data_IF_429671561595
#
_entry.id   IF_429671561595
#
_cell.length_a   1.000
_cell.length_b   1.000
_cell.length_c   1.000
_cell.angle_alpha   90.00
_cell.angle_beta   90.00
_cell.angle_gamma   90.00
#
_symmetry.space_group_name_H-M   'P 1'
#
loop_
_entity.id
_entity.type
_entity.pdbx_description
1 polymer ?
#
# COMPACT_ATOMS: atom_id res chain seq x y z
N UNK A 1 -18.55 -42.30 -42.52
CA UNK A 1 -16.79 -42.54 -41.79
C UNK A 1 -16.35 -41.18 -41.94
N UNK A 2 -15.36 -40.46 -40.63
CA UNK A 2 -14.50 -39.75 -40.64
C UNK A 2 -13.23 -40.02 -41.36
N UNK A 3 -12.06 -39.32 -42.07
CA UNK A 3 -10.61 -38.20 -41.11
C UNK A 3 -10.56 -37.38 -41.77
N UNK A 4 -10.64 -35.97 -40.75
CA UNK A 4 -10.27 -35.00 -40.53
C UNK A 4 -8.36 -34.86 -40.55
N UNK A 5 -7.99 -34.34 -41.18
CA UNK A 5 -6.71 -34.56 -40.94
C UNK A 5 -6.46 -33.07 -40.30
N UNK A 6 -6.08 -32.81 -38.61
CA UNK A 6 -5.89 -31.43 -38.18
C UNK A 6 -4.48 -30.95 -38.81
N UNK A 7 -4.37 -30.38 -39.81
CA UNK A 7 -3.37 -29.26 -39.74
C UNK A 7 -2.85 -28.43 -38.79
N UNK A 8 -1.90 -28.93 -38.03
CA UNK A 8 -1.33 -27.97 -36.52
C UNK A 8 -0.70 -26.95 -36.78
N UNK A 9 -1.87 -25.18 -36.59
CA UNK A 9 -1.06 -24.18 -36.37
C UNK A 9 -0.98 -23.99 -35.38
N UNK A 10 0.50 -23.85 -34.85
CA UNK A 10 1.22 -23.27 -33.82
C UNK A 10 1.12 -21.62 -33.90
N UNK A 11 -0.01 -20.92 -33.45
CA UNK A 11 -0.14 -19.65 -33.61
C UNK A 11 1.01 -19.00 -32.67
N UNK A 12 1.16 -17.89 -32.56
CA UNK A 12 2.61 -17.61 -31.31
C UNK A 12 1.68 -16.92 -30.49
N UNK A 13 2.60 -16.74 -29.04
CA UNK A 13 1.85 -16.30 -28.02
C UNK A 13 2.71 -14.83 -28.05
N UNK A 14 1.93 -13.83 -28.01
CA UNK A 14 1.93 -12.74 -26.68
C UNK A 14 3.03 -12.03 -26.83
N UNK A 15 3.69 -11.41 -28.00
CA UNK A 15 4.46 -10.33 -28.21
C UNK A 15 3.99 -8.60 -28.32
N UNK A 16 3.19 -8.85 -28.57
CA UNK A 16 2.21 -7.23 -28.17
C UNK A 16 1.98 -6.46 -27.06
N UNK A 17 1.10 -6.89 -26.17
CA UNK A 17 1.28 -7.13 -24.67
C UNK A 17 2.29 -6.49 -24.00
N UNK A 18 3.27 -7.10 -24.13
CA UNK A 18 4.69 -6.87 -23.29
C UNK A 18 5.10 -5.74 -23.92
N UNK A 19 5.39 -5.45 -25.28
CA UNK A 19 5.65 -3.66 -25.84
C UNK A 19 4.73 -2.82 -25.05
N UNK A 20 3.31 -2.77 -24.79
CA UNK A 20 2.36 -2.15 -24.61
C UNK A 20 2.64 -1.68 -23.12
N UNK A 21 3.28 -2.54 -22.39
CA UNK A 21 3.07 -1.92 -21.08
C UNK A 21 4.84 -2.24 -20.81
N UNK A 22 5.85 -1.99 -21.52
CA UNK A 22 6.73 -1.93 -21.17
C UNK A 22 7.01 -0.21 -21.95
N UNK A 23 6.34 0.23 -22.58
CA UNK A 23 6.17 1.64 -23.11
C UNK A 23 5.06 2.32 -21.74
N UNK A 24 3.72 2.00 -21.36
CA UNK A 24 3.42 2.46 -20.30
C UNK A 24 4.50 2.98 -18.92
N UNK A 25 5.32 2.12 -18.74
CA UNK A 25 6.60 1.81 -17.70
C UNK A 25 7.26 3.24 -18.17
N UNK A 26 8.18 3.21 -19.57
CA UNK A 26 8.66 4.58 -20.03
C UNK A 26 7.92 5.92 -19.49
N UNK A 27 7.03 5.99 -19.90
CA UNK A 27 5.93 6.94 -19.92
C UNK A 27 5.75 7.36 -18.43
N UNK A 28 5.10 6.76 -17.58
CA UNK A 28 4.73 7.12 -16.80
C UNK A 28 6.35 7.73 -15.80
N UNK A 29 7.23 7.03 -15.62
CA UNK A 29 8.74 7.24 -15.29
C UNK A 29 9.29 8.44 -15.81
N UNK A 30 9.27 8.72 -17.19
CA UNK A 30 9.36 9.98 -17.59
C UNK A 30 8.22 11.34 -17.45
N UNK A 31 6.85 11.09 -17.23
CA UNK A 31 6.24 11.56 -16.68
C UNK A 31 6.17 12.06 -14.91
N UNK A 32 7.29 11.16 -14.30
CA UNK A 32 7.97 11.52 -13.02
C UNK A 32 8.86 12.45 -13.01
N UNK A 33 9.74 12.46 -13.89
CA UNK A 33 10.55 13.36 -13.61
C UNK A 33 10.55 14.44 -14.39
N UNK A 34 9.64 14.78 -15.00
CA UNK A 34 9.00 16.02 -15.49
C UNK A 34 8.18 16.64 -14.29
N UNK A 35 7.46 16.45 -13.52
CA UNK A 35 6.25 16.54 -12.75
C UNK A 35 7.53 16.62 -11.33
N UNK A 36 8.47 15.51 -11.13
CA UNK A 36 9.64 16.03 -9.91
C UNK A 36 10.14 17.23 -10.10
N UNK A 37 10.83 17.44 -11.74
CA UNK A 37 11.38 18.50 -12.40
C UNK A 37 10.79 19.71 -11.92
N UNK A 38 9.11 20.35 -12.09
CA UNK A 38 8.37 21.26 -12.28
C UNK A 38 8.17 21.17 -10.42
N UNK A 39 8.35 20.33 -10.01
CA UNK A 39 8.10 20.59 -7.94
C UNK A 39 9.43 21.51 -7.77
N UNK A 40 10.94 20.97 -8.34
CA UNK A 40 11.88 21.64 -7.74
C UNK A 40 11.83 22.83 -8.72
N UNK A 41 11.62 23.33 -9.62
CA UNK A 41 11.32 24.61 -10.26
C UNK A 41 10.14 25.91 -9.09
N UNK A 42 9.59 25.05 -8.78
CA UNK A 42 8.06 25.92 -7.96
C UNK A 42 8.85 25.89 -6.07
N UNK A 43 9.62 24.84 -5.69
CA UNK A 43 10.54 24.66 -4.92
C UNK A 43 11.23 26.09 -4.50
N UNK A 44 12.39 25.81 -5.20
CA UNK A 44 13.08 27.29 -5.43
C UNK A 44 12.94 28.42 -5.02
N UNK A 45 11.81 28.55 -6.62
CA UNK A 45 10.51 30.08 -6.26
C UNK A 45 10.50 30.17 -5.24
N UNK A 46 10.00 29.25 -4.56
CA UNK A 46 9.25 29.37 -2.99
C UNK A 46 10.17 29.64 -2.07
N UNK A 47 11.27 29.18 -2.18
CA UNK A 47 12.69 29.61 -1.51
C UNK A 47 12.86 31.09 -1.58
N UNK A 48 12.94 31.69 -2.45
CA UNK A 48 13.05 32.81 -2.97
C UNK A 48 12.05 34.09 -2.39
N UNK A 49 10.54 33.37 -2.15
CA UNK A 49 9.88 34.37 -1.20
C UNK A 49 9.32 34.34 -0.34
N UNK A 50 9.05 36.00 0.36
CA UNK A 50 8.97 35.69 1.89
C UNK A 50 7.86 34.79 2.43
N UNK A 51 8.06 33.70 3.24
CA UNK A 51 7.16 33.26 3.78
C UNK A 51 5.64 33.34 4.30
N UNK A 52 5.81 34.92 4.68
CA UNK A 52 4.42 34.77 4.90
C UNK A 52 3.55 35.86 4.29
N UNK A 53 4.11 35.76 2.82
CA UNK A 53 3.68 37.10 2.10
C UNK A 53 2.69 35.77 1.40
N UNK A 54 1.31 36.07 1.69
CA UNK A 54 0.66 35.66 1.18
C UNK A 54 -0.51 36.30 -0.28
N UNK A 55 0.20 37.28 -0.25
CA UNK A 55 0.39 38.08 -2.06
C UNK A 55 1.43 38.66 -2.82
N UNK A 56 1.52 38.52 -3.81
CA UNK A 56 2.04 38.07 -4.83
C UNK A 56 2.28 38.84 -5.76
N UNK A 57 3.59 38.94 -6.92
CA UNK A 57 4.01 40.26 -7.22
C UNK A 57 2.43 39.34 -8.66
N UNK A 58 1.81 39.66 -9.30
CA UNK A 58 1.04 39.92 -10.34
C UNK A 58 0.18 38.63 -10.11
N UNK A 59 -0.10 38.08 -8.81
CA UNK A 59 -1.37 37.37 -8.13
C UNK A 59 -0.63 35.83 -8.16
N UNK A 60 -0.13 35.43 -8.85
CA UNK A 60 0.80 34.18 -8.33
C UNK A 60 1.30 33.72 -7.57
N UNK A 61 0.86 32.89 -6.88
CA UNK A 61 1.84 31.95 -5.47
C UNK A 61 2.74 30.73 -6.04
N UNK A 62 3.95 30.50 -5.38
CA UNK A 62 4.87 29.72 -5.99
C UNK A 62 4.11 28.59 -4.67
N UNK A 63 3.56 28.92 -3.49
CA UNK A 63 3.09 27.69 -2.90
C UNK A 63 2.13 27.05 -3.88
N UNK A 64 1.25 27.69 -4.00
CA UNK A 64 -0.07 27.21 -4.89
C UNK A 64 0.88 26.22 -6.03
N UNK A 65 1.75 26.41 -7.04
CA UNK A 65 2.53 25.40 -7.74
C UNK A 65 3.09 24.38 -7.28
N UNK A 66 3.97 24.80 -5.68
CA UNK A 66 4.56 23.62 -4.93
C UNK A 66 3.51 22.57 -4.59
N UNK A 67 2.42 22.74 -4.06
CA UNK A 67 0.99 21.51 -3.53
C UNK A 67 0.92 21.14 -4.63
N UNK A 68 0.10 21.90 -5.87
CA UNK A 68 -0.33 21.31 -7.02
C UNK A 68 1.04 20.28 -7.93
N UNK A 69 2.17 20.63 -7.90
CA UNK A 69 2.98 19.31 -8.36
C UNK A 69 3.47 18.76 -7.71
N UNK A 70 3.56 18.55 -6.15
CA UNK A 70 3.35 17.61 -5.63
C UNK A 70 2.31 16.69 -5.22
N UNK A 71 1.38 16.96 -5.51
CA UNK A 71 0.09 16.38 -5.71
C UNK A 71 0.04 15.48 -7.40
N UNK A 72 0.69 16.24 -8.12
CA UNK A 72 0.98 15.65 -9.57
C UNK A 72 1.90 14.63 -9.49
N UNK A 73 3.20 14.41 -8.43
CA UNK A 73 4.11 13.79 -8.52
C UNK A 73 3.30 12.48 -7.40
N UNK A 74 2.55 12.89 -6.49
CA UNK A 74 2.21 11.99 -5.48
C UNK A 74 1.24 10.91 -6.74
N UNK A 75 0.67 11.48 -7.72
CA UNK A 75 -0.39 10.39 -8.11
C UNK A 75 0.57 9.07 -9.36
N UNK A 76 1.30 10.16 -9.82
CA UNK A 76 2.33 9.86 -10.75
C UNK A 76 3.54 8.18 -9.83
N UNK A 77 3.88 8.86 -8.84
CA UNK A 77 4.81 8.09 -8.13
C UNK A 77 3.94 6.93 -7.64
N UNK A 78 2.66 6.71 -7.26
CA UNK A 78 1.46 5.63 -6.95
C UNK A 78 1.33 4.52 -8.81
N UNK A 79 1.31 5.38 -9.71
CA UNK A 79 0.99 5.02 -11.25
C UNK A 79 2.55 3.71 -11.14
N UNK A 80 3.48 4.24 -11.00
CA UNK A 80 4.89 3.97 -11.24
C UNK A 80 5.21 2.92 -10.30
N UNK A 81 4.83 2.96 -8.78
CA UNK A 81 4.70 1.92 -8.02
C UNK A 81 3.64 0.37 -8.52
N UNK A 82 2.47 1.07 -8.85
CA UNK A 82 1.36 -0.05 -9.45
C UNK A 82 1.97 -0.82 -10.83
N UNK A 83 2.63 -0.43 -11.69
CA UNK A 83 3.05 -0.78 -12.91
C UNK A 83 4.97 -1.24 -12.55
N UNK A 84 5.14 -1.71 -11.50
CA UNK A 84 6.15 -2.26 -10.84
C UNK A 84 6.28 -3.54 -11.36
N UNK A 85 7.06 -4.33 -11.18
CA UNK A 85 7.05 -5.89 -11.61
C UNK A 85 8.26 -6.30 -10.89
N UNK A 86 8.58 -7.20 -10.08
CA UNK A 86 9.41 -7.44 -9.53
C UNK A 86 10.01 -8.16 -9.87
N UNK A 87 9.89 -8.90 -10.81
CA UNK A 87 11.11 -9.90 -11.58
C UNK A 87 11.23 -9.52 -12.91
N UNK A 88 10.96 -8.29 -12.97
CA UNK A 88 11.27 -7.24 -14.40
C UNK A 88 12.92 -6.74 -13.84
N UNK A 89 13.46 -6.48 -14.98
CA UNK A 89 15.02 -5.66 -14.85
C UNK A 89 14.92 -4.89 -15.74
N UNK A 90 15.70 -3.73 -16.27
CA UNK A 90 15.73 -2.90 -17.10
C UNK A 90 17.15 -1.96 -17.47
N UNK A 91 18.17 -2.18 -18.36
CA UNK A 91 19.64 -2.01 -18.15
C UNK A 91 19.39 -0.55 -19.03
N UNK A 92 18.49 0.16 -19.99
CA UNK A 92 18.38 1.67 -20.94
C UNK A 92 17.19 2.64 -20.23
N UNK A 93 18.05 3.63 -19.06
CA UNK A 93 17.39 4.18 -18.32
C UNK A 93 16.64 5.42 -19.36
N UNK A 94 17.81 5.85 -20.24
CA UNK A 94 17.61 6.39 -21.06
C UNK A 94 17.62 8.07 -20.31
N UNK A 95 18.57 8.39 -19.09
CA UNK A 95 18.84 8.87 -18.09
C UNK A 95 17.32 9.51 -16.84
N UNK A 96 16.40 8.82 -16.90
CA UNK A 96 15.50 8.67 -16.24
C UNK A 96 16.13 7.76 -14.85
N UNK A 97 16.30 8.45 -13.95
CA UNK A 97 16.95 8.33 -11.81
C UNK A 97 16.16 7.48 -11.53
N UNK A 98 14.85 7.76 -12.01
CA UNK A 98 13.48 7.29 -10.91
C UNK A 98 13.54 5.88 -11.42
N UNK A 99 13.70 5.67 -12.84
CA UNK A 99 13.58 4.18 -13.34
C UNK A 99 14.46 3.63 -13.13
N UNK A 100 15.60 3.95 -13.21
CA UNK A 100 17.16 3.09 -12.70
C UNK A 100 17.17 2.81 -11.24
N UNK A 101 16.19 3.86 -9.96
CA UNK A 101 16.73 2.75 -8.96
C UNK A 101 15.16 1.87 -9.35
N UNK A 102 14.20 1.93 -9.64
CA UNK A 102 13.03 1.13 -9.72
C UNK A 102 13.33 -0.23 -10.12
N UNK A 103 13.97 0.02 -11.65
CA UNK A 103 13.96 -1.25 -11.88
C UNK A 103 15.17 -1.78 -12.79
N UNK A 104 16.17 -1.13 -11.87
CA UNK A 104 17.67 -1.33 -12.11
C UNK A 104 18.04 -2.58 -11.73
N UNK A 105 19.34 -3.19 -12.37
CA UNK A 105 19.91 -4.50 -12.18
C UNK A 105 20.87 -4.94 -10.86
N UNK A 106 20.68 -3.77 -9.85
CA UNK A 106 21.30 -4.12 -8.32
C UNK A 106 19.69 -4.34 -7.44
N UNK A 107 20.01 -4.90 -5.85
CA UNK A 107 18.89 -5.37 -4.92
C UNK A 107 17.94 -6.32 -5.51
N UNK A 108 17.62 -6.75 -4.12
CA UNK A 108 16.33 -7.22 -3.92
C UNK A 108 14.99 -6.12 -4.62
N UNK A 109 13.97 -6.88 -4.81
CA UNK A 109 12.65 -6.38 -5.43
C UNK A 109 11.87 -4.92 -4.35
N UNK A 110 12.54 -5.38 -2.99
CA UNK A 110 12.14 -4.15 -1.81
C UNK A 110 13.01 -3.25 -1.45
N UNK A 111 14.07 -3.73 -1.69
CA UNK A 111 15.45 -2.57 -2.01
C UNK A 111 15.38 -1.43 -2.94
N UNK A 112 14.84 -2.06 -4.15
CA UNK A 112 14.79 -1.14 -5.26
C UNK A 112 13.60 -0.52 -5.22
N UNK A 113 12.45 -0.85 -4.00
CA UNK A 113 11.32 -0.16 -4.28
C UNK A 113 11.65 1.32 -3.00
N UNK A 114 12.75 0.54 -1.92
CA UNK A 114 12.79 1.79 -0.74
C UNK A 114 14.22 2.58 -1.64
N UNK A 115 14.86 2.20 -2.24
CA UNK A 115 15.59 3.20 -3.33
C UNK A 115 15.28 4.08 -4.03
N UNK A 116 13.90 3.63 -4.57
CA UNK A 116 13.20 4.64 -5.53
C UNK A 116 12.69 5.74 -4.29
N UNK A 117 11.44 5.22 -3.03
CA UNK A 117 11.08 6.11 -2.21
C UNK A 117 11.91 6.91 -1.54
N UNK A 118 13.11 6.63 -1.55
CA UNK A 118 13.90 7.64 -1.01
C UNK A 118 14.29 8.70 -2.00
N UNK A 119 14.62 8.08 -3.25
CA UNK A 119 15.38 9.12 -4.06
C UNK A 119 13.88 10.09 -4.24
N UNK A 120 12.16 10.08 -4.40
CA UNK A 120 11.42 10.84 -3.84
C UNK A 120 11.78 11.35 -3.19
N UNK A 121 12.05 10.98 -1.74
CA UNK A 121 11.80 11.84 -0.71
C UNK A 121 12.37 12.81 -0.54
N UNK A 122 13.64 13.08 -1.27
CA UNK A 122 15.40 13.07 -1.23
C UNK A 122 14.79 14.98 -2.41
N UNK A 123 14.02 14.34 -3.82
CA UNK A 123 13.36 15.38 -4.67
C UNK A 123 12.38 16.01 -3.70
N UNK A 124 11.36 15.68 -2.81
CA UNK A 124 10.94 16.43 -1.60
C UNK A 124 11.24 17.34 -0.57
N UNK A 125 12.91 17.61 0.06
CA UNK A 125 13.37 18.32 0.98
C UNK A 125 13.67 17.45 2.16
N UNK A 126 12.92 15.97 2.30
CA UNK A 126 12.87 15.00 3.22
C UNK A 126 11.32 14.99 4.04
N UNK A 127 10.32 15.84 2.92
CA UNK A 127 9.01 16.27 3.75
C UNK A 127 8.39 14.96 2.93
N UNK A 128 8.35 14.29 2.76
CA UNK A 128 7.49 13.13 1.74
C UNK A 128 5.76 13.31 2.13
N UNK A 129 5.17 13.77 1.00
CA UNK A 129 3.63 13.35 0.88
C UNK A 129 3.25 11.95 1.35
N UNK A 130 2.10 12.50 2.37
CA UNK A 130 1.56 10.66 2.70
C UNK A 130 1.18 9.99 1.77
N UNK A 131 0.26 10.15 1.03
CA UNK A 131 -0.21 9.58 -0.40
C UNK A 131 0.98 8.63 -1.32
N UNK A 132 2.26 9.30 -1.21
CA UNK A 132 3.37 8.78 -1.69
C UNK A 132 3.83 7.71 -0.54
N UNK A 133 4.56 7.70 0.70
CA UNK A 133 4.27 6.79 1.89
C UNK A 133 3.25 6.06 2.15
N UNK A 134 2.17 6.08 2.13
CA UNK A 134 0.90 4.72 1.90
C UNK A 134 1.08 4.03 0.86
N UNK A 135 1.69 4.42 -0.72
CA UNK A 135 1.51 4.06 -1.75
C UNK A 135 2.71 2.74 -1.72
N UNK A 136 4.28 3.36 -1.06
CA UNK A 136 5.41 2.99 -0.56
C UNK A 136 5.12 1.70 -0.14
N UNK A 137 4.57 2.15 1.09
CA UNK A 137 4.62 1.10 2.25
C UNK A 137 3.30 -0.28 1.50
N UNK A 138 2.72 -0.16 1.13
CA UNK A 138 1.61 -0.77 0.28
C UNK A 138 2.14 -1.81 -0.63
N UNK A 139 3.53 -1.39 -1.33
CA UNK A 139 3.96 -1.95 -2.39
C UNK A 139 4.94 -2.82 -1.93
N UNK A 140 5.54 -1.85 -0.85
CA UNK A 140 6.88 -3.11 0.51
C UNK A 140 5.81 -3.58 0.85
N UNK A 141 4.51 -4.04 1.65
CA UNK A 141 4.52 -4.83 2.33
C UNK A 141 3.93 -6.30 1.77
N UNK A 142 3.90 -6.24 0.20
CA UNK A 142 3.38 -7.07 -0.55
C UNK A 142 4.90 -8.04 -1.10
N UNK A 143 6.19 -7.38 -0.58
CA UNK A 143 7.09 -7.80 -1.31
C UNK A 143 7.46 -8.72 0.02
N UNK A 144 8.63 -7.83 1.03
CA UNK A 144 9.02 -7.83 2.46
C UNK A 144 7.64 -7.35 3.51
N UNK A 145 7.23 -7.22 4.36
CA UNK A 145 6.53 -6.74 5.35
C UNK A 145 7.35 -6.23 6.67
N UNK A 146 8.68 -6.32 6.33
CA UNK A 146 9.98 -5.61 7.50
C UNK A 146 10.05 -4.99 6.82
N UNK A 147 10.95 -4.45 5.45
CA UNK A 147 11.03 -3.71 4.66
C UNK A 147 10.06 -2.35 4.85
N UNK A 148 8.65 -3.14 4.65
CA UNK A 148 7.62 -1.99 4.76
C UNK A 148 7.23 -0.94 6.30
N UNK A 149 7.73 -2.14 7.25
CA UNK A 149 7.57 -1.53 8.68
C UNK A 149 8.45 -0.62 8.96
N UNK A 150 10.01 -1.03 9.04
CA UNK A 150 11.04 -0.16 8.43
C UNK A 150 10.69 1.14 7.87
N UNK A 151 10.49 1.20 6.93
CA UNK A 151 10.23 2.35 5.78
C UNK A 151 8.96 3.16 6.40
N UNK A 152 7.83 2.39 7.00
CA UNK A 152 6.86 3.53 7.71
C UNK A 152 7.48 4.09 9.19
N UNK A 153 7.94 3.34 9.72
CA UNK A 153 8.21 3.98 10.96
C UNK A 153 9.44 5.18 11.28
N UNK A 154 10.30 4.92 9.78
CA UNK A 154 11.06 6.33 9.48
C UNK A 154 10.21 6.96 9.00
N UNK A 155 9.47 6.84 8.06
CA UNK A 155 8.26 8.30 7.60
C UNK A 155 7.59 8.64 8.46
N UNK A 156 7.09 8.39 9.93
CA UNK A 156 6.40 8.60 10.87
C UNK A 156 7.01 9.15 11.86
N UNK A 157 8.11 8.49 12.38
CA UNK A 157 9.45 9.37 13.06
C UNK A 157 9.49 10.72 12.40
N UNK A 158 9.75 10.61 11.26
CA UNK A 158 10.51 12.21 10.55
C UNK A 158 9.25 13.17 10.14
N UNK A 159 7.77 12.59 10.27
CA UNK A 159 6.79 13.31 10.57
C UNK A 159 6.63 14.14 11.98
N UNK A 160 6.57 13.13 13.12
CA UNK A 160 6.55 13.14 14.23
C UNK A 160 8.33 14.44 14.76
N UNK A 161 9.09 14.19 14.34
CA UNK A 161 10.24 15.41 14.18
C UNK A 161 10.20 16.85 13.51
N UNK A 162 9.57 16.65 12.70
CA UNK A 162 9.16 18.26 11.93
C UNK A 162 8.21 18.85 12.94
N UNK A 163 7.00 17.69 13.10
CA UNK A 163 6.24 18.81 14.28
C UNK A 163 6.01 18.94 14.94
N UNK A 164 7.40 18.17 16.19
CA UNK A 164 7.66 18.78 17.59
C UNK A 164 9.17 19.80 17.25
N UNK A 165 9.83 19.96 15.85
CA UNK A 165 10.64 20.96 16.38
C UNK A 165 10.37 22.23 16.30
N UNK A 166 10.61 23.01 16.96
CA UNK A 166 10.35 24.55 16.96
C UNK A 166 10.91 24.90 15.66
N UNK A 167 9.79 26.30 15.60
CA UNK A 167 9.95 26.81 14.20
C UNK A 167 10.80 27.69 13.79
N UNK A 168 11.66 28.39 14.94
CA UNK A 168 13.54 28.51 14.23
C UNK A 168 14.33 27.57 14.20
N UNK A 169 14.11 26.29 14.81
CA UNK A 169 15.17 25.24 14.07
C UNK A 169 14.82 24.64 13.09
N UNK A 170 13.57 24.44 12.39
CA UNK A 170 13.09 24.02 10.93
C UNK A 170 13.43 24.92 9.73
N UNK A 171 13.86 24.50 8.51
CA UNK A 171 14.44 24.89 7.43
C UNK A 171 12.80 25.62 7.33
N UNK A 172 12.64 26.95 7.11
CA UNK A 172 11.77 27.37 6.57
C UNK A 172 10.57 27.08 5.12
N UNK A 173 11.07 26.75 4.37
CA UNK A 173 10.34 25.98 3.31
C UNK A 173 9.49 24.50 3.90
N UNK A 174 10.64 23.73 4.44
CA UNK A 174 10.17 22.51 5.07
C UNK A 174 9.55 22.50 6.04
N UNK A 175 8.93 23.24 6.41
CA UNK A 175 8.27 23.86 7.39
C UNK A 175 6.78 24.51 7.06
N UNK A 176 6.86 25.43 6.00
CA UNK A 176 5.33 25.61 5.54
C UNK A 176 5.30 25.06 3.98
N UNK A 177 6.08 23.87 3.85
CA UNK A 177 5.67 22.63 3.10
C UNK A 177 4.77 21.92 3.92
N UNK A 178 5.22 21.36 4.91
CA UNK A 178 4.60 20.65 6.06
C UNK A 178 3.01 21.16 6.28
N UNK A 179 3.06 22.39 6.50
CA UNK A 179 1.81 23.02 7.03
C UNK A 179 0.79 23.55 5.96
N UNK A 180 1.28 23.48 4.81
CA UNK A 180 0.55 23.29 3.54
C UNK A 180 -0.24 21.76 3.13
N UNK A 181 0.87 21.07 3.29
CA UNK A 181 0.28 19.67 3.10
C UNK A 181 -1.11 19.19 4.47
N UNK A 182 -0.79 19.65 5.79
CA UNK A 182 -1.99 19.36 6.80
C UNK A 182 -2.98 20.33 6.97
N UNK A 183 -2.76 21.54 6.11
CA UNK A 183 -3.53 22.94 6.48
C UNK A 183 -5.21 22.57 6.68
N UNK A 184 -5.94 24.00 6.61
CA UNK A 184 -7.51 23.92 7.18
C UNK A 184 -8.38 23.18 6.35
N UNK A 185 -7.89 23.12 4.93
CA UNK A 185 -8.69 22.54 3.76
C UNK A 185 -8.64 21.33 3.75
N UNK A 186 -7.18 20.69 3.36
CA UNK A 186 -6.95 19.51 3.26
C UNK A 186 -6.25 18.44 4.91
N UNK A 187 -6.26 19.38 6.04
CA UNK A 187 -6.17 18.63 7.37
C UNK A 187 -7.37 17.61 7.34
N UNK A 188 -8.12 16.95 6.84
CA UNK A 188 -9.08 15.91 7.45
C UNK A 188 -8.53 14.97 6.71
N UNK A 189 -8.34 15.39 5.78
CA UNK A 189 -7.64 14.24 4.23
C UNK A 189 -6.10 14.04 4.75
N UNK A 190 -5.61 14.50 5.25
CA UNK A 190 -4.16 14.69 6.04
C UNK A 190 -4.02 13.69 7.06
N UNK A 191 -4.91 13.85 7.99
CA UNK A 191 -5.41 13.44 9.46
C UNK A 191 -6.09 11.40 8.65
N UNK A 192 -6.25 11.29 8.04
CA UNK A 192 -7.19 9.88 7.72
C UNK A 192 -5.87 9.21 6.98
N UNK A 193 -5.63 9.98 5.85
CA UNK A 193 -4.46 9.56 5.47
C UNK A 193 -2.65 9.44 6.37
N UNK A 194 -2.99 9.97 7.26
CA UNK A 194 -1.61 9.76 8.42
C UNK A 194 -1.93 8.58 9.31
N UNK A 195 -3.25 8.37 9.53
CA UNK A 195 -3.62 7.36 10.37
C UNK A 195 -3.45 5.80 9.99
N UNK A 196 -4.14 5.86 8.31
CA UNK A 196 -3.80 4.88 7.47
C UNK A 196 -2.70 4.52 7.57
N UNK A 197 -1.29 5.65 7.55
CA UNK A 197 -0.08 5.09 7.45
C UNK A 197 0.08 4.52 8.74
N UNK A 198 0.11 4.37 9.70
CA UNK A 198 0.09 4.13 11.19
C UNK A 198 -0.48 2.70 11.30
N UNK A 199 -1.49 3.24 10.74
CA UNK A 199 -2.56 1.27 10.38
C UNK A 199 -1.74 0.44 9.87
N UNK A 200 -0.82 0.86 8.50
CA UNK A 200 -0.62 -0.67 7.82
C UNK A 200 0.93 -0.47 8.32
N UNK A 201 1.18 0.43 8.98
CA UNK A 201 2.97 0.01 9.92
C UNK A 201 2.53 -1.20 10.83
N UNK A 202 1.15 -0.91 11.57
CA UNK A 202 1.12 -1.89 12.83
C UNK A 202 0.48 -2.93 12.24
N UNK A 203 -0.06 -3.22 11.00
CA UNK A 203 0.01 -4.61 9.87
C UNK A 203 1.35 -4.74 9.82
N UNK A 204 2.14 -4.03 8.96
CA UNK A 204 3.44 -4.88 8.91
C UNK A 204 4.73 -5.48 9.88
N UNK A 205 4.70 -4.49 10.88
CA UNK A 205 5.13 -4.89 11.79
C UNK A 205 4.55 -6.18 12.58
N UNK A 206 3.06 -6.54 12.47
CA UNK A 206 2.30 -7.66 13.50
C UNK A 206 3.21 -8.95 11.91
N UNK A 207 2.62 -9.03 10.95
CA UNK A 207 3.09 -9.47 9.92
C UNK A 207 4.50 -9.92 9.97
N UNK A 208 5.50 -9.05 10.34
CA UNK A 208 7.26 -9.53 10.59
C UNK A 208 7.55 -9.92 11.87
N UNK A 209 6.54 -10.02 12.71
CA UNK A 209 6.85 -10.05 14.11
C UNK A 209 7.74 -9.23 14.40
N UNK A 210 7.87 -7.95 14.22
CA UNK A 210 8.22 -6.87 15.05
C UNK A 210 7.55 -6.17 16.00
N UNK A 211 7.95 -6.98 17.51
CA UNK A 211 6.16 -6.70 17.95
C UNK A 211 6.87 -5.41 18.86
N UNK A 212 8.32 -5.13 19.03
CA UNK A 212 8.75 -3.59 20.05
C UNK A 212 8.61 -3.00 18.81
N UNK A 213 8.83 -2.81 17.63
CA UNK A 213 8.13 -1.63 16.85
C UNK A 213 7.17 -0.48 17.31
N UNK A 214 6.21 -1.68 17.32
CA UNK A 214 4.65 -1.67 17.39
C UNK A 214 4.57 -0.34 18.71
N UNK A 215 5.25 -0.20 19.88
CA UNK A 215 4.82 0.28 21.07
C UNK A 215 6.09 1.26 21.36
N UNK A 216 7.63 0.57 20.72
CA UNK A 216 8.71 1.43 21.60
C UNK A 216 8.77 2.59 20.28
N UNK A 217 8.73 2.52 18.61
CA UNK A 217 9.03 3.21 18.04
C UNK A 217 8.81 4.57 17.81
N UNK A 218 7.40 5.69 19.15
CA UNK A 218 7.17 6.96 18.64
C UNK A 218 6.93 6.88 20.20
N UNK A 219 7.66 8.90 20.20
CA UNK A 219 7.42 9.58 21.16
C UNK A 219 6.38 9.59 20.89
N UNK A 220 5.18 9.10 22.03
CA UNK A 220 3.40 9.02 22.21
C UNK A 220 2.89 10.81 22.04
N UNK A 221 3.27 11.19 22.84
CA UNK A 221 3.32 13.10 23.04
C UNK A 221 3.12 13.40 21.14
N UNK A 222 4.17 13.14 20.59
CA UNK A 222 4.55 13.28 19.51
C UNK A 222 3.18 12.89 17.94
N UNK A 223 2.77 12.15 18.62
CA UNK A 223 1.76 10.94 17.90
C UNK A 223 0.74 11.86 18.15
N UNK A 224 0.45 11.61 19.70
CA UNK A 224 -0.87 12.83 19.98
C UNK A 224 -1.08 13.89 19.27
N UNK A 225 0.04 14.99 19.35
CA UNK A 225 -0.03 16.22 18.61
C UNK A 225 -0.39 16.25 17.27
N UNK A 226 -0.17 14.77 16.36
CA UNK A 226 -0.51 14.59 15.12
C UNK A 226 -2.29 13.90 14.74
N UNK A 227 -2.30 13.14 15.65
CA UNK A 227 -3.31 11.84 15.86
C UNK A 227 -4.41 12.22 17.30
N UNK A 228 -5.48 12.38 17.49
CA UNK A 228 -5.81 12.67 18.23
C UNK A 228 -6.19 11.81 19.55
N UNK A 229 -5.79 11.67 20.96
CA UNK A 229 -5.83 11.36 22.15
C UNK A 229 -6.77 9.89 21.76
N UNK A 230 -7.86 10.09 21.53
CA UNK A 230 -8.77 8.84 21.00
C UNK A 230 -8.33 8.35 20.30
N UNK A 231 -7.25 8.03 19.22
CA UNK A 231 -6.92 7.37 18.25
C UNK A 231 -5.75 6.55 18.90
N UNK A 232 -5.47 6.75 20.14
CA UNK A 232 -4.44 5.87 20.64
C UNK A 232 -5.10 4.63 20.87
N UNK A 233 -5.78 4.52 21.85
CA UNK A 233 -6.49 3.35 22.21
C UNK A 233 -7.50 2.54 21.04
N UNK A 234 -7.93 3.11 19.89
CA UNK A 234 -8.13 2.32 18.53
C UNK A 234 -6.86 1.89 17.78
N UNK A 235 -5.87 2.38 17.87
CA UNK A 235 -4.47 1.91 17.44
C UNK A 235 -4.06 0.66 18.37
N UNK A 236 -4.39 0.82 19.63
CA UNK A 236 -3.60 -0.35 20.28
C UNK A 236 -4.74 -1.34 20.73
N UNK A 237 -5.88 -1.46 20.45
CA UNK A 237 -7.06 -2.01 20.33
C UNK A 237 -6.95 -3.05 18.68
N UNK A 238 -6.63 -2.31 17.60
CA UNK A 238 -6.07 -2.53 16.70
C UNK A 238 -5.01 -3.89 16.46
N UNK A 239 -3.79 -3.35 16.88
CA UNK A 239 -2.70 -4.28 17.09
C UNK A 239 -2.96 -5.53 17.86
N UNK A 240 -3.84 -5.41 18.76
CA UNK A 240 -3.65 -6.91 19.28
C UNK A 240 -4.58 -7.41 18.65
N UNK A 241 -5.56 -7.10 17.61
CA UNK A 241 -6.58 -7.70 16.39
C UNK A 241 -5.58 -8.35 15.21
N UNK A 242 -4.67 -7.29 14.57
CA UNK A 242 -3.49 -7.61 13.97
C UNK A 242 -2.68 -8.75 14.18
N UNK A 243 -2.19 -9.24 15.74
CA UNK A 243 -1.37 -10.08 16.20
C UNK A 243 -1.70 -11.26 16.42
N UNK A 244 -3.43 -11.19 17.12
CA UNK A 244 -4.39 -12.50 17.01
C UNK A 244 -4.85 -12.88 15.27
N UNK A 245 -4.72 -12.30 14.69
CA UNK A 245 -4.85 -12.45 13.33
C UNK A 245 -3.61 -13.27 12.86
N UNK A 246 -2.28 -12.61 12.91
CA UNK A 246 -0.88 -12.80 12.03
C UNK A 246 -0.91 -14.38 12.70
N UNK A 247 -0.99 -14.59 14.22
CA UNK A 247 -0.62 -15.55 15.50
C UNK A 247 -2.13 -16.62 14.27
N UNK A 248 -3.31 -17.05 14.30
CA UNK A 248 -3.81 -17.44 13.61
C UNK A 248 -3.58 -18.41 11.96
N UNK A 249 -3.11 -16.75 11.07
CA UNK A 249 -2.49 -17.06 9.67
C UNK A 249 -0.87 -17.75 9.54
N UNK A 250 -0.76 -17.87 11.01
CA UNK A 250 0.79 -18.74 11.14
C UNK A 250 0.53 -20.48 11.78
N UNK A 251 -0.32 -20.26 12.80
CA UNK A 251 -1.29 -21.65 12.82
C UNK A 251 -1.74 -22.66 11.58
N UNK A 252 -2.41 -21.58 10.90
CA UNK A 252 -2.55 -22.62 9.79
C UNK A 252 -2.06 -22.67 8.46
N UNK A 253 -0.61 -21.67 8.43
CA UNK A 253 0.36 -22.31 7.59
C UNK A 253 1.45 -23.70 8.04
N UNK A 254 1.07 -23.65 9.62
CA UNK A 254 2.04 -25.12 10.20
C UNK A 254 1.38 -25.91 9.75
N UNK A 255 -0.42 -25.44 10.04
CA UNK A 255 -1.55 -27.09 10.15
C UNK A 255 -1.05 -27.76 8.73
N UNK A 256 -1.03 -26.70 7.47
CA UNK A 256 -1.13 -27.29 6.07
C UNK A 256 0.57 -27.82 5.73
N UNK A 257 1.58 -27.62 6.33
CA UNK A 257 2.98 -27.73 6.14
C UNK A 257 3.08 -29.16 7.07
N UNK A 258 2.49 -29.28 7.83
CA UNK A 258 2.48 -30.30 8.23
C UNK A 258 2.04 -31.53 7.38
N UNK A 259 3.54 -32.92 6.97
CA UNK A 259 3.46 -33.72 6.00
C UNK A 259 2.98 -34.83 6.55
N UNK A 260 1.57 -35.54 6.04
CA UNK A 260 1.28 -36.81 6.33
C UNK A 260 2.13 -37.68 6.75
N UNK A 261 2.44 -37.87 8.12
CA UNK A 261 3.07 -38.84 8.83
C UNK A 261 2.95 -40.31 8.79
N UNK A 262 3.28 -41.02 7.96
CA UNK A 262 2.27 -41.87 7.69
C UNK A 262 2.67 -43.01 8.97
N UNK A 263 1.52 -43.28 9.38
CA UNK A 263 1.22 -43.75 10.83
C UNK A 263 0.89 -45.39 10.31
N UNK A 264 1.96 -45.87 9.87
CA UNK A 264 2.06 -47.32 9.73
C UNK A 264 2.73 -48.25 10.91
N UNK A 265 1.97 -48.92 11.97
CA UNK A 265 2.50 -49.77 12.73
C UNK A 265 3.36 -51.27 12.30
N UNK A 266 4.59 -50.60 12.14
CA UNK A 266 5.19 -52.30 11.92
C UNK A 266 5.96 -53.22 13.25
N UNK A 267 4.85 -54.03 13.31
CA UNK A 267 5.59 -55.24 14.20
C UNK A 267 6.14 -56.50 13.74
N UNK A 268 7.40 -56.54 13.47
CA UNK A 268 7.84 -57.81 13.23
C UNK A 268 9.36 -58.26 13.83
N UNK A 269 9.08 -59.28 14.75
CA UNK A 269 10.18 -59.77 15.60
C UNK A 269 11.57 -60.10 14.79
N UNK A 270 12.46 -60.31 14.58
CA UNK A 270 13.33 -61.50 15.56
C UNK A 270 14.67 -60.97 16.20
N UNK A 271 15.29 -62.08 17.11
CA UNK A 271 16.19 -62.06 18.05
C UNK A 271 17.42 -62.61 17.26
N UNK A 272 18.44 -61.62 18.13
CA UNK A 272 19.74 -62.19 18.01
C UNK A 272 20.92 -61.39 19.39
N UNK A 273 20.70 -61.66 20.65
CA UNK A 273 21.79 -62.18 21.83
C UNK A 273 23.26 -61.11 21.96
N UNK A 274 23.14 -60.15 22.86
CA UNK A 274 23.41 -60.43 24.02
C UNK A 274 24.74 -59.63 24.43
N UNK A 275 25.48 -59.37 25.48
CA UNK A 275 25.02 -59.36 27.25
C UNK A 275 25.50 -57.91 27.43
N UNK A 276 24.43 -57.48 28.72
CA UNK A 276 24.81 -56.58 29.75
C UNK A 276 25.99 -55.38 30.14
N UNK A 277 25.23 -54.82 30.90
CA UNK A 277 25.43 -53.91 32.36
C UNK A 277 24.47 -53.30 32.86
N UNK A 278 24.27 -54.24 34.23
CA UNK A 278 23.70 -53.43 35.28
C UNK A 278 24.09 -52.62 35.75
N UNK A 279 23.67 -51.43 36.68
CA UNK A 279 22.44 -51.94 37.64
C UNK A 279 22.07 -50.71 38.31
N UNK A 280 20.66 -50.94 38.94
CA UNK A 280 20.33 -49.77 40.07
C UNK A 280 19.52 -48.68 39.77
N UNK A 281 18.37 -47.79 40.53
CA UNK A 281 18.08 -48.54 41.59
C UNK A 281 16.51 -47.83 41.54
N UNK A 282 15.16 -48.88 42.49
CA UNK A 282 13.70 -48.69 42.74
C UNK A 282 13.33 -46.58 43.21
N UNK A 283 12.35 -46.45 42.89
CA UNK A 283 10.97 -47.13 42.94
C UNK A 283 10.18 -45.50 42.80
N UNK A 284 8.73 -45.26 42.52
CA UNK A 284 7.76 -46.50 43.04
C UNK A 284 6.33 -46.12 41.94
N UNK A 285 5.51 -47.15 42.21
CA UNK A 285 3.58 -47.15 41.71
C UNK A 285 3.16 -45.29 42.70
N UNK A 286 2.13 -45.08 42.41
CA UNK A 286 0.88 -45.53 41.48
C UNK A 286 -0.02 -44.82 41.37
N UNK A 287 -1.33 -45.95 40.09
CA UNK A 287 -2.42 -44.95 40.19
C UNK A 287 -3.38 -43.93 40.47
N UNK A 288 -4.22 -43.36 39.95
CA UNK A 288 -5.34 -43.76 39.48
C UNK A 288 -6.18 -43.00 38.38
N UNK A 289 -7.00 -43.00 37.48
CA UNK A 289 -7.95 -43.02 37.05
C UNK A 289 -8.97 -41.65 37.33
N UNK A 290 -9.19 -41.04 36.03
CA UNK A 290 -10.30 -40.86 35.44
C UNK A 290 -11.48 -39.37 35.65
N UNK A 291 -11.90 -39.08 34.79
CA UNK A 291 -13.10 -38.45 34.02
C UNK A 291 -12.82 -37.91 32.47
N UNK A 292 -13.50 -38.25 31.65
CA UNK A 292 -14.22 -37.75 30.65
C UNK A 292 -14.85 -36.21 30.51
N UNK A 293 -13.67 -35.18 29.61
CA UNK A 293 -14.71 -34.26 29.71
C UNK A 293 -15.27 -34.57 27.56
N UNK A 294 -16.45 -34.57 27.94
CA UNK A 294 -17.38 -34.02 26.72
C UNK A 294 -16.67 -33.23 25.48
N UNK A 295 -16.24 -33.66 24.22
CA UNK A 295 -15.73 -32.52 23.26
C UNK A 295 -17.32 -32.05 22.70
N UNK A 296 -17.63 -31.17 23.10
CA UNK A 296 -19.07 -29.99 22.56
C UNK A 296 -18.26 -29.71 21.39
N UNK A 297 -19.03 -29.72 19.97
CA UNK A 297 -18.84 -29.11 18.89
C UNK A 297 -19.35 -27.46 18.87
N UNK A 298 -18.57 -26.61 19.44
CA UNK A 298 -19.00 -25.21 19.68
C UNK A 298 -18.91 -24.69 18.19
N UNK A 299 -20.15 -24.33 17.57
CA UNK A 299 -20.97 -24.30 16.00
C UNK A 299 -21.04 -22.55 16.26
N UNK A 300 -19.64 -21.92 16.71
CA UNK A 300 -19.35 -20.86 16.63
C UNK A 300 -19.51 -20.48 14.88
N UNK A 301 -21.07 -20.76 13.68
CA UNK A 301 -20.58 -20.80 12.55
C UNK A 301 -21.64 -19.98 11.51
N UNK A 302 -22.25 -18.92 12.24
CA UNK A 302 -23.95 -18.36 12.15
C UNK A 302 -24.11 -17.19 12.45
N UNK A 303 -22.82 -16.25 12.98
CA UNK A 303 -23.31 -15.14 13.07
C UNK A 303 -23.27 -13.89 12.13
N UNK A 304 -22.34 -14.04 10.72
CA UNK A 304 -21.91 -13.37 10.11
C UNK A 304 -22.55 -13.39 8.91
N UNK A 305 -23.16 -14.29 8.58
CA UNK A 305 -24.05 -15.00 6.63
C UNK A 305 -24.47 -14.41 6.65
N UNK A 306 -25.75 -13.64 7.52
CA UNK A 306 -26.94 -12.55 6.95
C UNK A 306 -26.55 -11.43 6.68
N UNK A 307 -25.24 -10.76 7.55
CA UNK A 307 -24.55 -9.13 7.07
C UNK A 307 -24.11 -9.52 5.47
N UNK A 308 -23.35 -10.90 5.20
CA UNK A 308 -22.45 -11.01 3.54
C UNK A 308 -23.80 -11.07 2.69
N UNK A 309 -24.94 -11.58 3.08
CA UNK A 309 -26.10 -12.14 2.32
C UNK A 309 -26.65 -10.87 1.83
N UNK A 310 -27.02 -10.01 2.85
CA UNK A 310 -27.78 -8.28 2.65
C UNK A 310 -26.65 -7.42 1.79
N UNK A 311 -25.56 -7.98 2.14
CA UNK A 311 -23.89 -6.36 1.28
C UNK A 311 -23.92 -7.41 -0.04
N UNK A 312 -24.36 -8.83 -0.31
CA UNK A 312 -24.23 -9.45 -1.71
C UNK A 312 -25.75 -8.69 -2.54
N UNK A 313 -26.78 -8.56 -1.70
CA UNK A 313 -27.95 -8.34 -2.51
C UNK A 313 -27.83 -6.84 -2.51
N UNK A 314 -27.64 -6.11 -1.69
CA UNK A 314 -27.71 -4.38 -2.05
C UNK A 314 -26.60 -4.08 -3.36
N UNK A 315 -24.89 -5.22 -3.28
CA UNK A 315 -24.41 -5.35 -4.61
C UNK A 315 -25.09 -5.14 -6.12
N UNK A 316 -25.82 -6.94 -6.03
CA UNK A 316 -26.93 -7.14 -7.06
C UNK A 316 -27.91 -5.92 -7.28
N UNK A 317 -28.34 -5.56 -6.35
CA UNK A 317 -29.26 -4.64 -6.39
C UNK A 317 -28.67 -3.52 -7.22
N UNK A 318 -27.64 -2.76 -6.69
CA UNK A 318 -26.95 -1.65 -7.41
C UNK A 318 -26.85 -1.62 -8.91
N UNK A 319 -26.22 -3.02 -9.09
CA UNK A 319 -25.77 -3.43 -10.43
C UNK A 319 -27.00 -3.72 -11.52
N UNK A 320 -27.74 -3.98 -10.84
CA UNK A 320 -29.22 -3.67 -11.50
C UNK A 320 -29.80 -2.34 -12.10
N UNK A 321 -29.82 -1.63 -10.59
CA UNK A 321 -30.23 -0.14 -10.98
C UNK A 321 -29.50 0.23 -12.11
N UNK A 322 -28.13 0.31 -11.98
CA UNK A 322 -26.89 0.55 -12.63
C UNK A 322 -27.23 0.53 -14.04
N UNK A 323 -27.49 -0.59 -14.53
CA UNK A 323 -28.29 -1.19 -16.05
C UNK A 323 -29.50 -0.81 -16.43
N UNK A 324 -30.49 -0.42 -15.32
CA UNK A 324 -31.42 0.30 -15.71
C UNK A 324 -31.80 1.53 -16.39
N UNK A 325 -30.57 2.25 -15.23
CA UNK A 325 -30.67 3.93 -15.27
C UNK A 325 -29.82 4.38 -16.27
N UNK A 326 -28.74 3.33 -16.70
CA UNK A 326 -27.59 4.00 -17.88
C UNK A 326 -28.56 3.93 -19.03
N UNK A 327 -29.22 3.18 -19.55
CA UNK A 327 -29.73 3.02 -20.69
C UNK A 327 -30.87 4.32 -21.04
N UNK A 328 -31.02 4.82 -19.98
CA UNK A 328 -32.33 6.22 -19.48
C UNK A 328 -31.35 7.61 -19.75
N UNK A 329 -30.46 7.41 -18.96
CA UNK A 329 -29.23 8.40 -18.35
C UNK A 329 -28.39 8.78 -19.39
N UNK A 330 -27.91 7.79 -20.36
CA UNK A 330 -27.13 8.40 -21.87
C UNK A 330 -28.00 8.44 -22.90
N UNK A 331 -29.28 8.48 -22.90
CA UNK A 331 -30.50 9.45 -24.04
C UNK A 331 -31.42 10.51 -23.18
N UNK A 332 -31.14 10.70 -22.45
CA UNK A 332 -31.24 12.24 -21.47
C UNK A 332 -29.71 12.80 -21.68
N UNK A 333 -28.98 12.49 -21.74
CA UNK A 333 -27.74 13.27 -21.69
C UNK A 333 -27.21 13.45 -23.60
N UNK A 334 -27.60 12.67 -23.83
CA UNK A 334 -27.69 12.87 -25.25
C UNK A 334 -29.00 14.05 -25.73
N UNK A 335 -29.96 14.31 -25.58
CA UNK A 335 -30.92 15.03 -25.51
C UNK A 335 -30.67 16.30 -25.40
N UNK A 336 -29.44 16.52 -24.14
CA UNK A 336 -29.05 17.64 -23.70
C UNK A 336 -28.28 18.17 -24.30
N UNK A 337 -26.97 17.76 -25.10
CA UNK A 337 -26.08 17.64 -25.97
C UNK A 337 -26.49 18.25 -27.19
N UNK A 338 -27.89 17.61 -27.65
CA UNK A 338 -28.68 18.19 -28.98
C UNK A 338 -28.80 19.57 -28.83
N UNK A 339 -29.51 19.80 -27.65
CA UNK A 339 -30.38 21.55 -27.71
C UNK A 339 -29.10 22.64 -27.27
N UNK A 340 -27.69 22.01 -26.78
CA UNK A 340 -26.66 23.01 -26.61
C UNK A 340 -25.53 23.47 -27.92
N UNK A 341 -26.53 22.66 -29.44
CA UNK A 341 -25.50 22.41 -30.47
C UNK A 341 -26.99 23.59 -31.65
N UNK A 342 -27.92 24.04 -31.38
CA UNK A 342 -28.56 24.47 -32.18
C UNK A 342 -28.53 26.12 -31.68
N UNK A 343 -27.66 27.12 -32.37
CA UNK A 343 -27.27 28.19 -32.31
C UNK A 343 -26.92 28.44 -33.54
N UNK A 344 -27.91 29.56 -34.48
CA UNK A 344 -27.43 29.27 -35.61
C UNK A 344 -26.36 30.57 -35.69
N UNK A 345 -25.02 30.30 -35.93
CA UNK A 345 -24.30 31.92 -36.07
C UNK A 345 -24.87 32.44 -37.28
N UNK A 346 -25.07 33.60 -37.02
CA UNK A 346 -25.59 34.95 -37.94
C UNK A 346 -24.15 35.87 -38.50
N UNK A 347 -23.61 35.28 -39.82
CA UNK A 347 -22.83 35.99 -40.60
C UNK A 347 -23.81 37.66 -40.69
N UNK A 348 -22.69 38.83 -40.24
CA UNK A 348 -22.87 39.77 -40.72
C UNK A 348 -21.71 39.97 -41.84
N UNK A 349 -22.71 40.65 -43.08
CA UNK A 349 -21.30 40.53 -44.35
C UNK A 349 -21.05 42.46 -44.10
N UNK A 350 -20.17 42.84 -44.00
CA UNK A 350 -19.34 44.66 -43.78
C UNK A 350 -19.15 44.28 -45.42
N UNK A 351 -19.80 45.03 -45.83
CA UNK A 351 -20.16 45.98 -47.54
C UNK A 351 -19.29 47.03 -47.06
N UNK A 352 -18.15 47.78 -47.77
CA UNK A 352 -17.25 49.03 -48.11
C UNK A 352 -18.59 49.79 -49.05
#
# INVERSE_FOLDING_TARGET
MAVRTATQKTGGGSSESCKGRLHLVYVEHQRLEDELNTFRAFAAAARTCDTNAAQTLEGFSPWTGVIESAARCADTTSRCLRLFNPSRRISQFKAMDALAKLYGTGGAPHERVVAFLTHICEAFDGVLPVEIALSGGYSLQKLDPSAADDYLVAYIRNWATLVAAPEEHVDPFRWRFRDLLSGHHTQKTFYLRFRAAVLLQIECAAQSGHHQHISAAYNIQALDAILSPLTREELQRYQVTCLQETARHREVKSAGAAPFAPTGPFSRTSTALVPCKQQGTQRNTSTEVGRGGAVIPSSSGVANWRWNAIRIGVLLLLVVLLRFASGRLTKAVKSALQMTRAAPARHRILTL
#
